data_IF_133546018010
#
_entry.id   IF_133546018010
#
_cell.length_a   1.000
_cell.length_b   1.000
_cell.length_c   1.000
_cell.angle_alpha   90.00
_cell.angle_beta   90.00
_cell.angle_gamma   90.00
#
_symmetry.space_group_name_H-M   'P 1'
#
loop_
_entity.id
_entity.type
_entity.pdbx_description
1 polymer ?
#
# COMPACT_ATOMS: atom_id res chain seq x y z
N UNK A 1 1.04 -29.23 4.73
CA UNK A 1 0.65 -28.86 3.40
C UNK A 1 1.74 -27.32 3.43
N UNK A 2 1.94 -26.57 2.72
CA UNK A 2 2.52 -25.33 2.93
C UNK A 2 1.69 -24.61 2.94
N UNK A 3 1.91 -23.25 3.82
CA UNK A 3 1.55 -21.83 4.57
C UNK A 3 1.47 -21.11 3.10
N UNK A 4 0.38 -20.12 2.48
CA UNK A 4 0.28 -19.56 1.46
C UNK A 4 0.20 -17.85 2.32
N UNK A 5 0.92 -17.14 1.54
CA UNK A 5 0.68 -15.73 2.18
C UNK A 5 -0.33 -14.47 0.99
N UNK A 6 -1.21 -14.31 1.66
CA UNK A 6 -2.39 -13.24 1.15
C UNK A 6 -2.93 -12.20 1.44
N UNK A 7 -1.47 -11.53 2.60
CA UNK A 7 -1.74 -10.14 2.90
C UNK A 7 -0.73 -9.43 2.71
N UNK A 8 -0.03 -9.37 1.25
CA UNK A 8 0.68 -8.45 0.43
C UNK A 8 0.11 -6.63 0.54
N UNK A 9 -1.09 -6.31 0.69
CA UNK A 9 -1.46 -5.56 1.24
C UNK A 9 -0.88 -4.86 2.58
N UNK A 10 -1.25 -5.65 3.63
CA UNK A 10 -0.17 -5.66 4.35
C UNK A 10 0.88 -5.06 4.82
N UNK A 11 1.82 -5.89 4.27
CA UNK A 11 2.97 -6.01 3.84
C UNK A 11 3.69 -7.14 2.66
N UNK A 12 5.04 -7.04 2.00
CA UNK A 12 5.53 -8.17 1.09
C UNK A 12 6.43 -8.59 1.90
N UNK A 13 6.58 -9.77 1.50
CA UNK A 13 8.19 -10.17 1.70
C UNK A 13 9.34 -9.71 1.16
N UNK A 14 10.46 -9.89 1.92
CA UNK A 14 11.96 -9.18 0.96
C UNK A 14 12.11 -9.66 -0.22
N UNK A 15 12.57 -9.07 -1.38
CA UNK A 15 12.62 -9.53 -2.53
C UNK A 15 13.82 -9.68 -2.57
N UNK A 16 14.62 -10.48 -3.02
CA UNK A 16 16.12 -10.91 -3.28
C UNK A 16 17.11 -9.99 -3.64
N UNK A 17 16.73 -8.88 -4.24
CA UNK A 17 17.46 -7.94 -5.18
C UNK A 17 17.45 -6.93 -3.94
N UNK A 18 16.68 -6.52 -2.84
CA UNK A 18 16.52 -5.86 -2.06
C UNK A 18 17.29 -6.66 -0.98
N UNK A 19 16.79 -7.84 -0.19
CA UNK A 19 18.27 -8.75 0.55
C UNK A 19 19.80 -7.91 0.15
N UNK A 20 20.24 -8.62 -0.97
CA UNK A 20 21.01 -8.55 -1.51
C UNK A 20 21.73 -6.97 -1.76
N UNK A 21 20.91 -6.09 -2.04
CA UNK A 21 21.21 -4.79 -2.17
C UNK A 21 21.84 -4.08 -0.45
N UNK A 22 20.66 -4.91 0.32
CA UNK A 22 21.17 -4.21 2.36
C UNK A 22 21.78 -5.31 2.21
N UNK A 23 22.51 -6.26 1.91
CA UNK A 23 23.87 -7.07 2.73
C UNK A 23 25.16 -6.79 1.97
N UNK A 24 25.46 -5.55 0.45
CA UNK A 24 25.99 -5.33 0.54
C UNK A 24 26.59 -3.64 1.13
N UNK A 25 24.90 -3.19 1.15
CA UNK A 25 25.29 -1.77 2.13
C UNK A 25 25.45 -1.52 3.37
N UNK A 26 25.40 -3.41 4.24
CA UNK A 26 26.16 -3.16 5.69
C UNK A 26 27.99 -3.06 5.34
N UNK A 27 28.38 -3.33 4.36
CA UNK A 27 29.44 -3.19 4.39
C UNK A 27 30.70 -2.20 4.05
N UNK A 28 29.43 -0.68 4.12
CA UNK A 28 29.84 0.94 3.38
C UNK A 28 29.67 1.41 5.52
N UNK A 29 30.55 1.62 5.77
CA UNK A 29 30.43 2.15 7.11
C UNK A 29 30.48 3.55 7.42
N UNK A 30 30.32 4.67 6.19
CA UNK A 30 30.95 5.91 6.06
C UNK A 30 28.95 6.61 6.44
N UNK A 31 29.40 7.89 7.27
CA UNK A 31 28.00 8.45 7.35
C UNK A 31 27.71 9.68 5.82
N UNK A 32 26.70 9.73 5.00
CA UNK A 32 26.68 10.34 3.81
C UNK A 32 26.98 11.84 3.72
N UNK A 33 26.89 12.29 5.17
CA UNK A 33 27.63 13.74 5.60
C UNK A 33 28.89 13.81 5.13
N UNK A 34 29.51 13.05 5.74
CA UNK A 34 31.10 12.94 5.68
C UNK A 34 31.81 13.15 4.21
N UNK A 35 33.25 13.97 4.21
CA UNK A 35 33.45 14.29 3.56
C UNK A 35 34.57 13.16 2.54
N UNK A 36 35.16 12.43 3.38
CA UNK A 36 36.13 11.19 3.47
C UNK A 36 35.32 10.15 2.60
N UNK A 37 36.18 9.39 1.73
CA UNK A 37 36.00 8.32 1.05
C UNK A 37 34.50 7.32 1.12
N UNK A 38 34.63 7.21 2.51
CA UNK A 38 33.64 6.18 2.88
C UNK A 38 32.36 7.11 2.98
N UNK A 39 32.10 8.21 3.21
CA UNK A 39 31.34 9.16 3.43
C UNK A 39 30.76 9.63 2.27
N UNK A 40 31.27 9.41 1.32
CA UNK A 40 31.28 9.41 -0.70
C UNK A 40 30.46 8.39 -0.77
N UNK A 41 31.07 7.15 -0.49
CA UNK A 41 30.84 5.69 -0.87
C UNK A 41 29.34 5.65 -0.84
N UNK A 42 28.64 5.94 0.47
CA UNK A 42 27.62 6.37 1.61
C UNK A 42 26.56 6.84 0.88
N UNK A 43 27.30 8.19 0.54
CA UNK A 43 26.34 9.00 -0.31
C UNK A 43 26.04 8.65 -1.55
N UNK A 44 27.05 8.46 -2.60
CA UNK A 44 26.53 7.62 -3.53
C UNK A 44 25.94 6.23 -3.96
N UNK A 45 25.79 5.62 -2.56
CA UNK A 45 24.67 4.60 -2.72
C UNK A 45 23.20 5.10 -2.13
N UNK A 46 23.32 6.43 -1.36
CA UNK A 46 21.51 6.99 -1.29
C UNK A 46 21.33 7.92 -2.61
N UNK A 47 21.98 8.04 -3.36
CA UNK A 47 21.85 8.97 -4.85
C UNK A 47 21.86 8.26 -5.85
N UNK A 48 22.18 6.89 -5.27
CA UNK A 48 21.69 5.54 -6.54
C UNK A 48 20.70 5.13 -6.08
N UNK A 49 20.03 4.70 -5.15
CA UNK A 49 18.54 4.48 -4.75
C UNK A 49 17.50 5.44 -4.89
N UNK A 50 17.72 6.49 -4.84
CA UNK A 50 17.00 7.88 -5.14
C UNK A 50 16.86 7.75 -6.66
N UNK A 51 17.56 7.56 -7.49
CA UNK A 51 17.54 7.34 -8.55
C UNK A 51 16.54 6.04 -9.50
N UNK A 52 16.81 4.94 -8.70
CA UNK A 52 16.03 3.99 -9.33
C UNK A 52 14.75 4.04 -8.87
N UNK A 53 14.13 4.56 -7.57
CA UNK A 53 13.15 5.21 -7.04
C UNK A 53 13.01 5.85 -7.87
N UNK A 54 12.87 7.07 -8.35
CA UNK A 54 12.91 8.18 -9.62
C UNK A 54 12.20 7.39 -10.78
N UNK A 55 13.21 6.91 -11.60
CA UNK A 55 13.29 6.24 -12.17
C UNK A 55 11.64 4.96 -12.27
N UNK A 56 11.72 4.04 -11.67
CA UNK A 56 10.92 3.30 -11.12
C UNK A 56 9.52 3.90 -10.93
N UNK A 57 8.91 5.12 -10.56
CA UNK A 57 8.04 5.78 -10.18
C UNK A 57 7.58 6.35 -11.48
N UNK A 58 8.62 7.02 -12.43
CA UNK A 58 8.21 7.81 -13.57
C UNK A 58 8.01 9.07 -12.41
N UNK A 59 9.35 9.58 -11.73
CA UNK A 59 9.26 10.77 -11.11
C UNK A 59 10.65 11.52 -11.74
N UNK A 60 11.00 11.48 -12.87
CA UNK A 60 12.11 12.32 -13.36
C UNK A 60 12.31 13.67 -13.00
N UNK A 61 12.99 14.39 -12.27
CA UNK A 61 13.41 15.77 -12.07
C UNK A 61 12.47 16.06 -10.87
N UNK A 62 11.90 15.23 -9.58
CA UNK A 62 11.10 15.44 -9.00
C UNK A 62 12.12 15.56 -7.65
N UNK A 63 12.07 15.91 -6.25
CA UNK A 63 12.65 15.77 -5.39
C UNK A 63 12.17 14.34 -4.60
N UNK A 64 13.33 13.50 -3.88
CA UNK A 64 12.34 12.59 -3.26
C UNK A 64 12.86 12.71 -1.67
N UNK A 65 12.47 12.75 -0.75
CA UNK A 65 13.48 12.81 0.47
C UNK A 65 12.73 11.60 1.23
N UNK A 66 13.63 11.06 1.79
CA UNK A 66 13.12 9.55 2.57
C UNK A 66 13.03 9.66 3.82
N UNK A 67 12.51 9.09 4.33
CA UNK A 67 11.07 8.87 5.32
C UNK A 67 10.96 7.23 5.79
N UNK A 68 10.67 7.38 7.59
CA UNK A 68 10.93 5.56 7.82
C UNK A 68 9.70 4.94 7.22
N UNK A 69 8.99 5.75 6.46
CA UNK A 69 7.56 5.09 5.59
C UNK A 69 6.53 5.99 5.62
N UNK A 70 5.09 5.62 4.84
CA UNK A 70 4.72 6.51 4.33
C UNK A 70 3.73 7.18 5.56
N UNK A 71 3.68 7.00 6.93
CA UNK A 71 2.92 7.36 7.94
C UNK A 71 3.94 8.41 8.26
N UNK A 72 5.73 8.48 8.47
CA UNK A 72 6.14 9.77 8.50
C UNK A 72 6.14 10.91 7.54
N UNK A 73 5.81 10.36 6.10
CA UNK A 73 5.54 10.75 4.65
C UNK A 73 4.37 11.83 5.00
N UNK A 74 3.55 11.36 5.43
CA UNK A 74 1.95 11.67 5.51
C UNK A 74 1.87 13.15 6.81
N UNK A 75 2.74 12.35 7.91
CA UNK A 75 3.18 14.12 8.72
C UNK A 75 4.23 14.97 7.99
N UNK A 76 4.92 14.79 6.87
CA UNK A 76 5.91 15.39 6.73
C UNK A 76 5.38 16.21 5.24
N UNK A 77 4.40 15.64 4.83
CA UNK A 77 3.65 16.17 3.20
C UNK A 77 2.19 17.20 4.23
N UNK A 78 1.79 17.05 5.18
CA UNK A 78 0.19 17.11 5.07
C UNK A 78 0.41 18.30 6.05
N UNK A 79 1.41 18.05 8.08
CA UNK A 79 1.26 18.86 8.80
C UNK A 79 0.97 20.38 8.71
N UNK A 80 0.23 20.86 9.57
CA UNK A 80 -0.16 22.36 9.02
C UNK A 80 -0.42 22.94 7.84
N UNK A 81 -0.95 22.26 6.90
CA UNK A 81 -1.57 22.72 5.61
C UNK A 81 -2.86 22.90 5.16
N UNK A 82 -3.38 21.83 6.51
CA UNK A 82 -4.98 22.13 6.25
C UNK A 82 -5.89 21.17 5.36
N UNK A 83 -5.51 20.47 4.78
CA UNK A 83 -5.80 19.92 3.92
C UNK A 83 -6.89 18.78 4.07
N UNK A 84 -8.12 18.49 2.88
CA UNK A 84 -9.10 17.68 3.26
C UNK A 84 -8.62 16.09 2.41
N UNK A 85 -9.20 15.47 3.23
CA UNK A 85 -9.30 14.07 2.67
C UNK A 85 -10.60 13.54 3.05
N UNK A 86 -11.02 11.58 2.74
CA UNK A 86 -11.90 11.11 2.97
C UNK A 86 -11.70 10.18 3.64
N UNK A 87 -12.74 9.81 4.24
CA UNK A 87 -12.47 8.46 5.42
C UNK A 87 -12.20 7.19 5.11
N UNK A 88 -11.98 7.17 3.88
CA UNK A 88 -11.74 5.61 3.29
C UNK A 88 -10.28 5.93 3.22
N UNK A 89 -9.47 7.28 3.69
CA UNK A 89 -7.91 7.36 3.77
C UNK A 89 -7.41 6.33 4.41
N UNK A 90 -6.12 5.95 4.33
CA UNK A 90 -5.60 5.10 5.99
C UNK A 90 -5.28 6.42 7.02
N UNK A 91 -5.50 5.43 8.02
CA UNK A 91 -5.32 6.56 9.45
C UNK A 91 -4.01 7.48 9.35
N UNK A 92 -2.87 7.09 8.57
CA UNK A 92 -1.99 7.73 8.71
C UNK A 92 -1.92 9.37 7.84
N UNK A 93 -3.17 9.29 6.86
CA UNK A 93 -3.32 10.53 6.33
C UNK A 93 -4.33 11.24 6.93
N UNK A 94 -5.61 10.18 7.58
CA UNK A 94 -6.45 10.55 8.00
C UNK A 94 -6.02 11.70 9.62
N UNK A 95 -5.12 11.25 10.18
CA UNK A 95 -4.71 12.14 11.17
C UNK A 95 -4.07 12.99 10.81
N UNK A 96 -3.92 13.90 9.59
CA UNK A 96 -3.42 14.91 9.51
C UNK A 96 -4.37 16.08 8.25
N UNK A 97 -5.80 15.43 8.25
CA UNK A 97 -6.50 16.06 7.55
C UNK A 97 -7.57 16.64 7.93
N UNK A 98 -8.22 17.26 7.45
CA UNK A 98 -9.76 16.96 7.26
C UNK A 98 -10.87 16.05 6.81
N UNK A 99 -11.64 15.07 7.27
CA UNK A 99 -12.02 14.17 6.97
C UNK A 99 -13.39 14.79 6.53
N UNK A 100 -14.07 15.29 5.47
CA UNK A 100 -15.29 16.00 4.81
C UNK A 100 -15.34 15.60 3.60
N UNK A 101 -14.34 15.01 2.72
CA UNK A 101 -14.71 14.47 1.14
C UNK A 101 -15.27 13.25 0.86
N UNK A 102 -16.67 13.72 0.43
CA UNK A 102 -17.06 12.35 -0.06
C UNK A 102 -17.21 11.08 -0.25
N UNK A 103 -17.50 10.15 0.00
CA UNK A 103 -17.29 8.77 -1.07
C UNK A 103 -18.53 8.35 -1.54
N UNK A 104 -18.35 8.16 -2.59
CA UNK A 104 -19.51 7.10 -3.20
C UNK A 104 -19.99 5.64 -2.74
N UNK A 105 -21.08 5.43 -3.35
CA UNK A 105 -21.35 3.48 -2.85
C UNK A 105 -20.28 3.07 -3.81
N UNK A 106 -20.19 3.55 -4.76
CA UNK A 106 -18.47 2.66 -5.71
C UNK A 106 -17.17 2.91 -5.38
N UNK A 107 -17.10 3.84 -4.14
CA UNK A 107 -15.54 4.08 -3.86
C UNK A 107 -15.22 4.83 -4.23
N UNK A 108 -15.54 5.93 -4.97
CA UNK A 108 -14.93 6.96 -5.74
C UNK A 108 -15.44 8.22 -4.90
N UNK A 109 -14.35 8.93 -4.32
CA UNK A 109 -14.09 10.12 -4.14
C UNK A 109 -14.10 11.56 -4.55
N UNK A 110 -15.43 12.32 -4.32
CA UNK A 110 -15.22 13.15 -4.64
C UNK A 110 -14.37 14.33 -4.40
N UNK A 111 -13.61 14.85 -5.00
CA UNK A 111 -12.54 16.26 -4.69
C UNK A 111 -12.95 17.19 -5.76
N UNK A 112 -13.67 18.39 -4.74
CA UNK A 112 -14.08 20.07 -5.44
C UNK A 112 -12.62 20.18 -5.36
N UNK A 113 -11.73 20.56 -4.13
CA UNK A 113 -10.52 21.76 -4.73
C UNK A 113 -9.30 20.57 -4.42
N UNK A 114 -8.62 20.33 -5.69
CA UNK A 114 -7.66 19.39 -5.76
C UNK A 114 -6.24 20.15 -4.77
N UNK A 115 -6.39 21.43 -4.79
CA UNK A 115 -5.13 21.96 -4.34
C UNK A 115 -4.78 21.93 -2.84
N UNK A 116 -6.06 21.36 -2.26
CA UNK A 116 -6.34 21.54 -0.59
C UNK A 116 -6.56 20.20 -0.11
N UNK A 117 -6.52 18.86 -1.25
CA UNK A 117 -6.89 17.46 -1.11
C UNK A 117 -5.73 16.89 -0.67
N UNK A 118 -6.16 15.54 -0.17
CA UNK A 118 -4.89 14.45 0.00
C UNK A 118 -6.39 13.43 -0.46
N UNK A 119 -5.86 12.60 -1.51
CA UNK A 119 -6.67 11.31 -2.11
C UNK A 119 -5.20 10.12 -2.27
N UNK A 120 -5.70 9.19 -1.46
CA UNK A 120 -4.90 8.05 -2.43
C UNK A 120 -5.46 6.99 -3.54
N UNK A 121 -4.35 7.03 -4.28
CA UNK A 121 -4.41 6.68 -5.39
C UNK A 121 -4.94 5.00 -5.66
N UNK A 122 -4.78 4.61 -4.67
CA UNK A 122 -5.47 2.90 -4.36
C UNK A 122 -6.33 2.64 -3.14
N UNK A 123 -7.37 2.26 -3.01
CA UNK A 123 -7.42 1.64 -1.38
C UNK A 123 -7.21 0.25 -1.32
N UNK A 124 -6.32 0.63 -0.18
CA UNK A 124 -5.93 -0.76 0.37
C UNK A 124 -6.55 -1.84 1.02
N UNK A 125 -7.92 -1.57 1.40
CA UNK A 125 -8.50 -2.63 1.67
C UNK A 125 -9.49 -3.11 0.48
N UNK A 126 -10.31 -2.08 0.19
CA UNK A 126 -11.03 -2.77 -1.17
C UNK A 126 -10.23 -3.02 -2.69
N UNK A 127 -9.15 -2.20 -2.53
CA UNK A 127 -8.26 -2.53 -4.24
C UNK A 127 -8.87 -1.02 -4.90
N UNK A 128 -10.04 -0.51 -4.52
CA UNK A 128 -10.27 0.61 -5.70
C UNK A 128 -9.60 1.61 -5.96
N UNK A 129 -9.48 1.56 -7.34
CA UNK A 129 -8.48 3.18 -7.75
C UNK A 129 -9.30 4.36 -7.57
N UNK A 130 -8.91 5.36 -7.23
CA UNK A 130 -9.22 6.59 -7.84
C UNK A 130 -9.11 7.45 -8.66
N UNK A 131 -9.85 8.60 -9.57
CA UNK A 131 -8.94 9.14 -10.63
C UNK A 131 -8.85 10.08 -9.61
N UNK A 132 -7.33 10.54 -10.10
CA UNK A 132 -6.71 11.63 -9.58
C UNK A 132 -6.98 12.62 -9.94
N UNK A 133 -7.09 14.10 -9.53
CA UNK A 133 -7.68 15.03 -10.44
C UNK A 133 -6.40 15.89 -10.28
N UNK A 134 -5.82 16.68 -11.46
CA UNK A 134 -4.92 17.52 -11.66
C UNK A 134 -4.76 18.66 -10.42
N UNK A 135 -3.45 19.04 -9.95
CA UNK A 135 -3.26 19.88 -8.95
C UNK A 135 -3.40 19.40 -7.55
N UNK A 136 -3.94 18.05 -7.48
CA UNK A 136 -3.84 17.54 -6.01
C UNK A 136 -2.97 17.62 -5.45
N UNK A 137 -2.77 18.26 -4.00
CA UNK A 137 -1.72 17.85 -3.06
C UNK A 137 -1.13 17.18 -2.63
N UNK A 138 -1.62 15.98 -2.31
CA UNK A 138 -0.87 14.90 -1.75
C UNK A 138 -1.41 14.00 -2.39
N UNK A 139 -1.10 12.83 -2.69
CA UNK A 139 -1.81 11.11 -2.81
C UNK A 139 -0.83 10.14 -2.34
N UNK A 140 -1.97 9.70 -1.82
CA UNK A 140 -0.99 8.33 -1.24
C UNK A 140 -1.36 7.30 -2.22
N UNK A 141 0.23 6.93 -2.51
CA UNK A 141 0.30 6.34 -3.58
C UNK A 141 1.03 4.47 -3.20
N UNK A 142 0.90 4.34 -1.99
CA UNK A 142 1.78 3.38 -1.22
C UNK A 142 1.05 1.87 -1.95
N UNK A 143 -0.27 1.54 -2.39
CA UNK A 143 -0.95 0.44 -2.84
C UNK A 143 -0.52 0.52 -4.41
N UNK A 144 0.11 1.66 -4.94
CA UNK A 144 -0.04 1.84 -6.49
C UNK A 144 1.16 1.61 -6.83
N UNK A 145 2.18 2.16 -6.23
CA UNK A 145 3.49 2.28 -6.68
C UNK A 145 4.23 0.52 -6.61
N UNK A 146 4.77 -0.11 -7.85
CA UNK A 146 5.00 -1.24 -7.38
C UNK A 146 4.25 -1.96 -8.74
N UNK A 147 2.67 -1.82 -8.80
CA UNK A 147 1.76 -2.50 -9.21
C UNK A 147 0.93 -2.40 -10.16
N UNK A 148 0.98 -0.90 -10.54
CA UNK A 148 0.27 -0.17 -11.56
C UNK A 148 1.24 1.01 -12.25
N UNK A 149 0.83 0.77 -13.91
CA UNK A 149 1.69 1.21 -14.45
C UNK A 149 1.90 2.95 -14.38
N UNK A 150 1.87 3.28 -13.38
CA UNK A 150 2.04 5.10 -12.92
C UNK A 150 3.00 5.67 -13.01
N UNK A 151 2.64 6.87 -13.45
CA UNK A 151 3.88 7.85 -13.48
C UNK A 151 3.94 9.03 -12.45
N UNK A 152 4.55 9.46 -11.45
CA UNK A 152 4.34 10.72 -10.61
C UNK A 152 4.38 11.89 -11.35
N UNK A 153 5.25 12.24 -12.64
CA UNK A 153 4.99 13.33 -13.42
C UNK A 153 3.58 13.63 -14.31
N UNK A 154 2.83 12.33 -14.27
CA UNK A 154 1.79 12.22 -15.28
C UNK A 154 0.47 11.91 -14.40
N UNK A 155 0.85 11.70 -13.12
CA UNK A 155 -0.48 11.15 -11.89
C UNK A 155 -1.11 12.27 -11.72
N UNK A 156 -1.10 13.39 -11.43
CA UNK A 156 -1.87 15.26 -11.42
C UNK A 156 -1.32 15.09 -9.71
N UNK A 157 -0.86 14.76 -9.43
CA UNK A 157 -0.22 15.54 -7.43
C UNK A 157 0.96 16.25 -7.23
N UNK A 158 0.64 16.75 -6.32
CA UNK A 158 2.09 17.79 -6.44
C UNK A 158 3.36 16.73 -5.16
N UNK A 159 2.88 15.98 -4.21
CA UNK A 159 3.55 15.42 -3.57
C UNK A 159 2.51 13.87 -3.79
N UNK A 160 3.60 12.79 -3.47
CA UNK A 160 2.93 11.45 -3.18
C UNK A 160 3.91 10.86 -1.97
N UNK A 161 3.00 9.94 -1.36
CA UNK A 161 3.64 9.09 -0.29
C UNK A 161 4.10 7.49 -1.28
N UNK A 162 5.25 6.99 -0.73
CA UNK A 162 5.43 5.42 -1.01
C UNK A 162 6.14 4.84 -0.33
N UNK A 163 6.30 3.43 0.18
CA UNK A 163 6.65 3.07 1.21
C UNK A 163 7.23 1.64 0.99
N UNK A 164 7.97 1.28 1.26
CA UNK A 164 8.87 -0.24 0.38
C UNK A 164 8.59 -1.16 0.66
N UNK A 165 8.42 -1.47 1.93
CA UNK A 165 7.97 -2.97 2.11
C UNK A 165 6.03 -3.27 1.41
N UNK A 166 6.09 -2.68 0.89
CA UNK A 166 4.69 -2.73 -0.13
C UNK A 166 4.69 -3.49 -1.54
N UNK A 167 6.27 -2.94 -2.09
CA UNK A 167 6.75 -3.56 -3.22
C UNK A 167 8.09 -4.51 -3.42
N UNK A 168 8.25 -5.23 -1.92
CA UNK A 168 9.32 -6.12 -1.87
C UNK A 168 10.62 -5.51 -0.83
N UNK A 169 10.48 -4.33 -0.62
CA UNK A 169 11.55 -3.61 0.15
C UNK A 169 11.59 -3.96 1.57
N UNK A 170 12.64 -3.46 2.35
CA UNK A 170 12.60 -3.55 3.73
C UNK A 170 11.30 -2.74 4.44
N UNK A 171 10.95 -2.80 5.48
CA UNK A 171 10.26 -2.47 6.48
C UNK A 171 10.91 -1.24 6.86
N UNK A 172 9.91 -0.14 7.89
CA UNK A 172 11.15 1.10 8.30
C UNK A 172 11.71 2.18 7.56
N UNK A 173 11.20 2.27 5.99
CA UNK A 173 11.90 3.05 5.20
C UNK A 173 10.82 2.95 4.22
N UNK A 174 10.37 4.37 3.87
CA UNK A 174 9.58 5.09 2.77
C UNK A 174 9.96 6.19 2.19
N UNK A 175 9.14 6.75 1.32
CA UNK A 175 9.57 8.42 0.88
C UNK A 175 8.09 9.68 0.57
N UNK A 176 8.55 10.71 0.48
CA UNK A 176 7.56 11.40 -0.20
C UNK A 176 8.44 12.22 -1.10
N UNK A 177 7.53 12.13 -2.53
CA UNK A 177 8.01 12.23 -3.59
C UNK A 177 7.36 13.56 -3.84
N UNK A 178 7.76 14.91 -4.62
CA UNK A 178 7.60 15.57 -4.50
C UNK A 178 7.86 16.82 -5.99
N UNK A 179 7.33 17.22 -6.18
CA UNK A 179 7.20 18.19 -7.53
C UNK A 179 8.41 19.03 -7.03
N UNK A 180 9.82 19.42 -7.97
CA UNK A 180 11.10 20.17 -8.07
C UNK A 180 10.56 21.55 -7.33
N UNK A 181 10.92 22.42 -6.32
CA UNK A 181 10.59 23.85 -6.35
C UNK A 181 9.53 23.95 -5.22
N UNK A 182 9.13 22.59 -4.94
CA UNK A 182 7.93 22.78 -3.81
C UNK A 182 8.15 22.92 -2.84
N UNK A 183 7.82 23.99 -1.55
CA UNK A 183 8.56 23.92 -0.54
C UNK A 183 7.84 23.09 0.40
N UNK A 184 8.33 22.44 1.23
CA UNK A 184 8.42 21.39 2.30
C UNK A 184 8.83 21.73 3.84
N UNK A 185 8.16 21.95 5.00
CA UNK A 185 8.91 22.10 6.29
C UNK A 185 8.81 20.82 6.80
N UNK A 186 10.20 21.12 7.10
CA UNK A 186 10.40 19.95 8.50
C UNK A 186 10.15 19.71 9.74
N UNK A 187 9.80 18.34 9.60
CA UNK A 187 8.96 17.88 11.25
C UNK A 187 9.90 17.22 12.25
N UNK A 188 11.05 16.83 11.59
CA UNK A 188 11.90 16.58 11.83
C UNK A 188 13.11 17.57 12.01
N UNK A 189 13.49 18.18 12.83
CA UNK A 189 14.86 19.27 12.61
C UNK A 189 15.89 19.11 13.49
N UNK A 190 16.62 19.66 12.84
CA UNK A 190 18.25 18.63 13.34
C UNK A 190 18.94 19.25 12.38
N UNK A 191 20.25 17.78 11.92
CA UNK A 191 21.33 18.36 10.78
C UNK A 191 21.32 18.71 9.50
N UNK A 192 20.00 19.18 9.14
CA UNK A 192 19.74 19.35 7.68
C UNK A 192 19.94 18.38 6.52
N UNK A 193 19.70 17.42 6.95
CA UNK A 193 19.71 16.14 6.12
C UNK A 193 18.42 16.05 5.51
N UNK A 194 18.52 15.20 4.01
CA UNK A 194 17.51 15.20 3.11
C UNK A 194 16.83 16.71 2.55
N UNK A 195 18.25 17.48 1.94
CA UNK A 195 17.86 18.89 1.69
C UNK A 195 17.41 19.71 2.70
N UNK A 196 17.50 19.48 4.30
CA UNK A 196 16.58 20.38 4.77
C UNK A 196 15.56 19.52 5.29
N UNK A 197 14.56 18.62 5.04
CA UNK A 197 13.45 18.47 4.91
C UNK A 197 13.32 17.39 5.85
N UNK A 198 14.47 16.51 5.76
CA UNK A 198 13.92 15.58 7.12
C UNK A 198 15.33 15.29 7.76
N UNK A 199 15.91 15.41 8.94
CA UNK A 199 17.29 15.27 9.55
C UNK A 199 17.27 14.11 10.01
N UNK A 200 18.52 13.67 11.09
CA UNK A 200 18.74 12.62 11.16
C UNK A 200 19.42 12.16 9.71
N UNK A 201 20.56 11.19 10.46
CA UNK A 201 21.85 10.09 9.70
C UNK A 201 21.18 9.33 8.85
N UNK A 202 21.18 9.31 7.70
CA UNK A 202 20.41 8.39 6.68
C UNK A 202 20.43 6.79 6.78
N UNK A 203 19.48 6.01 6.95
CA UNK A 203 19.17 4.85 6.68
C UNK A 203 19.78 4.53 5.50
N UNK A 204 21.12 4.19 5.29
CA UNK A 204 21.64 3.71 4.02
C UNK A 204 21.27 2.63 3.60
N UNK A 205 21.58 1.66 4.82
CA UNK A 205 20.85 -0.11 4.34
C UNK A 205 19.37 0.00 3.88
N UNK A 206 18.23 0.86 4.19
CA UNK A 206 16.82 0.73 4.02
C UNK A 206 16.88 1.66 3.13
N UNK A 207 17.46 2.52 2.61
CA UNK A 207 17.50 3.15 1.14
C UNK A 207 18.27 2.39 0.48
N UNK A 208 19.22 1.88 0.38
CA UNK A 208 19.47 0.48 -0.84
C UNK A 208 18.77 -0.81 -1.14
N UNK A 209 18.13 -1.25 -0.16
CA UNK A 209 17.29 -2.04 0.06
C UNK A 209 15.55 -1.32 -0.55
N UNK A 210 15.68 -0.08 -0.50
CA UNK A 210 14.25 0.40 -1.14
C UNK A 210 14.70 0.79 -2.59
N UNK A 211 15.82 1.28 -2.96
CA UNK A 211 16.32 1.65 -3.88
C UNK A 211 16.22 0.16 -5.65
N UNK A 212 16.58 -1.01 -4.79
CA UNK A 212 16.57 -2.40 -5.66
C UNK A 212 15.60 -2.91 -5.90
N UNK A 213 14.19 -2.91 -4.52
CA UNK A 213 12.85 -3.25 -4.98
C UNK A 213 12.03 -2.30 -5.47
N UNK A 214 12.37 -1.29 -5.91
CA UNK A 214 11.71 -0.48 -6.28
C UNK A 214 12.32 -0.97 -8.06
N UNK A 215 13.47 -0.97 -8.09
CA UNK A 215 13.97 -1.43 -9.86
C UNK A 215 13.37 -2.89 -9.78
N UNK A 216 13.54 -3.79 -8.96
CA UNK A 216 12.83 -4.66 -9.30
C UNK A 216 11.40 -4.83 -9.74
N UNK A 217 10.21 -4.22 -8.90
CA UNK A 217 8.92 -3.88 -8.82
C UNK A 217 8.67 -2.97 -10.52
N UNK A 218 9.59 -2.29 -11.13
CA UNK A 218 9.16 -2.11 -12.02
C UNK A 218 9.64 -2.95 -13.09
N UNK A 219 10.91 -3.65 -12.90
CA UNK A 219 10.59 -4.94 -13.69
C UNK A 219 9.78 -6.28 -13.97
N UNK A 220 9.44 -6.50 -12.70
CA UNK A 220 8.30 -7.21 -12.68
C UNK A 220 6.80 -6.78 -13.56
N UNK A 221 6.34 -5.51 -13.19
CA UNK A 221 5.25 -4.54 -14.02
C UNK A 221 5.45 -4.59 -15.45
N UNK A 222 7.10 -4.47 -15.99
CA UNK A 222 7.18 -4.22 -17.21
C UNK A 222 6.85 -5.61 -18.17
N UNK A 223 7.43 -7.11 -17.09
CA UNK A 223 7.22 -8.63 -17.83
C UNK A 223 5.76 -9.09 -17.52
N UNK A 224 4.70 -8.43 -17.04
CA UNK A 224 3.72 -8.79 -17.17
C UNK A 224 3.04 -9.60 -16.21
N UNK A 225 3.63 -9.59 -14.58
CA UNK A 225 3.34 -10.08 -13.43
C UNK A 225 1.98 -10.12 -13.28
N UNK A 226 1.90 -8.25 -12.99
CA UNK A 226 0.46 -8.11 -12.35
C UNK A 226 -0.74 -8.39 -13.38
N UNK A 227 -0.62 -8.09 -14.02
CA UNK A 227 -1.56 -8.97 -15.66
C UNK A 227 -2.23 -10.33 -15.03
N UNK A 228 -0.77 -11.53 -14.60
CA UNK A 228 -1.18 -12.28 -14.49
C UNK A 228 -1.84 -12.64 -12.70
N UNK A 229 -1.34 -11.96 -11.97
CA UNK A 229 -1.84 -11.64 -10.62
C UNK A 229 -3.18 -11.16 -10.82
N UNK A 230 -3.80 -10.28 -11.52
CA UNK A 230 -4.89 -9.50 -11.88
C UNK A 230 -6.09 -11.11 -12.32
N UNK A 231 -5.07 -11.95 -13.49
CA UNK A 231 -6.16 -13.30 -13.78
C UNK A 231 -6.49 -14.25 -12.83
N UNK A 232 -5.42 -14.26 -11.46
CA UNK A 232 -5.53 -15.34 -10.18
C UNK A 232 -6.64 -14.80 -9.73
N UNK A 233 -6.50 -13.24 -9.53
CA UNK A 233 -7.82 -12.63 -8.53
C UNK A 233 -8.83 -13.31 -8.90
N UNK A 234 -9.08 -12.64 -10.19
CA UNK A 234 -10.32 -13.43 -10.82
C UNK A 234 -10.96 -14.69 -10.62
N UNK A 235 -10.00 -15.42 -10.58
CA UNK A 235 -10.17 -17.25 -10.76
C UNK A 235 -10.84 -17.44 -9.77
N UNK A 236 -9.76 -16.81 -8.00
CA UNK A 236 -10.10 -16.95 -7.15
C UNK A 236 -11.82 -16.25 -6.81
N UNK A 237 -12.35 -15.21 -7.20
CA UNK A 237 -13.31 -14.39 -7.05
C UNK A 237 -14.41 -15.65 -7.40
N UNK A 238 -14.21 -16.04 -8.84
CA UNK A 238 -14.92 -16.77 -9.56
C UNK A 238 -15.05 -18.05 -8.88
N UNK A 239 -13.82 -18.87 -8.34
CA UNK A 239 -14.33 -19.75 -7.49
C UNK A 239 -14.94 -20.02 -6.18
N UNK A 240 -14.99 -18.79 -5.34
CA UNK A 240 -15.49 -18.48 -4.16
C UNK A 240 -16.68 -17.73 -4.32
N UNK A 241 -17.70 -17.17 -5.96
CA UNK A 241 -18.84 -17.13 -5.78
C UNK A 241 -19.33 -18.17 -6.22
N UNK A 242 -18.88 -19.27 -7.13
CA UNK A 242 -19.64 -20.61 -7.28
C UNK A 242 -19.69 -21.87 -5.77
N UNK A 243 -18.88 -21.23 -4.89
CA UNK A 243 -18.95 -21.81 -3.46
C UNK A 243 -20.53 -21.16 -2.98
N UNK A 244 -20.17 -20.09 -3.03
CA UNK A 244 -21.35 -18.68 -1.86
C UNK A 244 -21.96 -18.00 -2.70
N UNK A 245 -23.55 -18.24 -2.50
CA UNK A 245 -23.89 -17.37 -3.55
C UNK A 245 -24.56 -16.01 -2.50
N UNK A 246 -24.34 -16.33 -1.01
CA UNK A 246 -24.57 -14.64 -0.31
C UNK A 246 -23.64 -14.10 0.04
N UNK A 247 -22.49 -14.24 -0.92
CA UNK A 247 -20.78 -13.46 -0.83
C UNK A 247 -21.20 -12.19 -1.06
N UNK A 248 -20.70 -11.43 -0.75
CA UNK A 248 -21.14 -9.37 -1.34
C UNK A 248 -19.24 -9.17 -1.55
N UNK A 249 -19.07 -9.21 -2.97
CA UNK A 249 -17.67 -8.99 -3.64
C UNK A 249 -17.52 -7.29 -3.55
N UNK A 250 -17.01 -7.02 -3.13
CA UNK A 250 -16.74 -4.79 -3.37
C UNK A 250 -15.91 -4.40 -4.12
N UNK A 251 -16.42 -3.34 -4.72
CA UNK A 251 -16.01 -2.91 -6.19
C UNK A 251 -15.90 -3.87 -7.10
N UNK A 252 -16.38 -4.47 -7.50
CA UNK A 252 -16.40 -5.28 -9.08
C UNK A 252 -17.10 -4.79 -10.00
N UNK A 253 -17.31 -3.35 -10.04
CA UNK A 253 -17.81 -2.32 -11.00
C UNK A 253 -17.14 -1.09 -10.86
N UNK A 254 -16.32 -1.13 -10.34
CA UNK A 254 -14.96 -0.19 -10.29
C UNK A 254 -13.31 -1.01 -11.03
N UNK A 255 -12.54 0.19 -11.26
CA UNK A 255 -11.06 -0.17 -11.08
C UNK A 255 -10.39 -0.52 -9.99
N UNK A 256 -9.85 -1.86 -10.13
CA UNK A 256 -9.15 -2.22 -9.12
C UNK A 256 -8.04 -2.47 -9.11
N UNK A 257 -6.91 -2.65 -7.78
CA UNK A 257 -5.28 -3.12 -7.93
C UNK A 257 -5.97 -4.38 -8.72
N UNK A 258 -4.55 -5.01 -9.39
CA UNK A 258 -4.91 -6.56 -10.09
C UNK A 258 -5.04 -7.15 -8.73
N UNK A 259 -4.60 -6.85 -7.13
CA UNK A 259 -4.16 -8.16 -6.84
C UNK A 259 -4.97 -8.30 -5.25
N UNK A 260 -6.01 -7.11 -5.51
CA UNK A 260 -6.93 -6.96 -4.17
C UNK A 260 -8.20 -7.65 -4.34
N UNK A 261 -8.76 -8.32 -3.25
CA UNK A 261 -9.94 -8.72 -3.44
C UNK A 261 -10.74 -8.50 -2.08
N UNK A 262 -12.06 -7.82 -2.18
CA UNK A 262 -12.36 -7.40 -0.60
C UNK A 262 -13.99 -8.17 -0.71
N UNK A 263 -14.15 -9.25 0.12
CA UNK A 263 -15.91 -9.47 0.60
C UNK A 263 -15.85 -9.73 1.36
N UNK A 264 -17.19 -9.58 1.86
CA UNK A 264 -18.28 -9.60 3.01
C UNK A 264 -18.84 -11.06 2.94
N UNK A 265 -18.97 -11.29 4.11
CA UNK A 265 -20.04 -12.56 4.25
C UNK A 265 -21.24 -12.37 5.43
N UNK A 266 -21.96 -11.47 4.99
CA UNK A 266 -22.92 -11.25 6.58
C UNK A 266 -23.41 -12.34 7.37
N UNK A 267 -23.22 -12.07 8.69
CA UNK A 267 -23.53 -12.76 9.45
C UNK A 267 -21.99 -13.68 10.14
N UNK A 268 -21.02 -13.74 9.21
CA UNK A 268 -20.03 -14.31 9.54
C UNK A 268 -18.26 -13.33 9.68
N UNK A 269 -18.07 -12.91 10.94
CA UNK A 269 -17.51 -12.33 11.29
C UNK A 269 -15.95 -11.98 10.75
N UNK A 270 -15.56 -10.95 10.08
CA UNK A 270 -14.11 -11.61 9.79
C UNK A 270 -13.30 -12.05 10.36
N UNK A 271 -13.15 -11.24 11.59
CA UNK A 271 -11.92 -11.59 12.36
C UNK A 271 -12.08 -13.32 13.06
N UNK A 272 -13.40 -14.10 12.59
CA UNK A 272 -13.69 -15.21 12.69
C UNK A 272 -13.29 -16.50 11.75
N UNK A 273 -13.50 -15.24 10.16
CA UNK A 273 -12.79 -16.01 9.01
C UNK A 273 -11.21 -16.35 8.88
N UNK A 274 -10.60 -14.58 9.32
CA UNK A 274 -9.20 -14.48 9.46
C UNK A 274 -8.46 -15.92 10.22
N UNK A 275 -8.86 -16.53 11.22
CA UNK A 275 -8.79 -17.65 12.31
C UNK A 275 -9.24 -18.62 11.81
N UNK A 276 -9.73 -19.29 11.32
CA UNK A 276 -9.87 -20.33 10.24
C UNK A 276 -9.62 -20.07 8.97
N UNK A 277 -8.93 -19.35 8.51
CA UNK A 277 -8.09 -18.82 7.29
C UNK A 277 -6.83 -19.65 7.54
N UNK A 278 -6.21 -19.14 8.86
CA UNK A 278 -4.58 -18.92 9.56
C UNK A 278 -4.59 -20.76 9.47
N UNK A 279 -5.70 -21.19 10.44
CA UNK A 279 -5.54 -22.45 11.09
C UNK A 279 -5.66 -23.24 9.64
N UNK A 280 -5.92 -22.94 8.67
CA UNK A 280 -5.84 -23.78 7.14
C UNK A 280 -5.10 -23.20 6.24
N UNK A 281 -4.13 -22.34 7.17
CA UNK A 281 -2.23 -22.52 6.06
C UNK A 281 -2.56 -21.30 5.45
N UNK A 282 -3.53 -20.53 5.69
CA UNK A 282 -3.42 -19.07 5.20
C UNK A 282 -3.26 -17.75 5.63
N UNK A 283 -2.48 -17.08 5.46
CA UNK A 283 -2.45 -15.79 5.96
C UNK A 283 -3.37 -14.81 5.05
N UNK A 284 -4.57 -14.04 5.47
CA UNK A 284 -5.27 -13.14 5.15
C UNK A 284 -5.43 -11.97 6.13
N UNK A 285 -6.05 -10.83 5.58
CA UNK A 285 -6.70 -9.72 6.57
C UNK A 285 -8.19 -9.05 6.63
N UNK A 286 -9.07 -9.16 8.25
CA UNK A 286 -10.00 -8.25 7.86
C UNK A 286 -9.77 -6.79 7.33
N UNK A 287 -10.94 -6.66 6.98
CA UNK A 287 -11.05 -5.14 6.17
C UNK A 287 -11.01 -4.15 7.78
N UNK A 288 -11.51 -4.39 8.75
CA UNK A 288 -11.40 -3.01 9.76
C UNK A 288 -9.77 -3.97 10.90
N UNK A 289 -9.08 -4.28 10.56
CA UNK A 289 -7.36 -4.68 11.23
C UNK A 289 -7.16 -3.64 11.75
N UNK A 290 -7.37 -2.60 12.22
CA UNK A 290 -6.43 -1.04 12.93
C UNK A 290 -5.92 -1.90 14.48
N UNK A 291 -4.94 -1.29 14.22
CA UNK A 291 -3.38 -1.69 15.64
C UNK A 291 -4.04 -1.78 16.92
N UNK A 292 -5.65 -0.83 16.70
CA UNK A 292 -5.59 -0.76 18.12
C UNK A 292 -6.44 -2.17 19.22
N UNK A 293 -6.68 -3.19 18.35
CA UNK A 293 -7.65 -4.75 18.95
C UNK A 293 -8.86 -4.58 19.68
N UNK A 294 -9.09 -3.55 19.07
CA UNK A 294 -10.83 -3.55 18.92
C UNK A 294 -11.58 -3.97 18.24
N UNK A 295 -12.38 -5.15 17.91
CA UNK A 295 -13.51 -5.64 16.66
C UNK A 295 -14.20 -4.21 16.37
N UNK A 296 -14.06 -3.69 15.33
CA UNK A 296 -15.22 -2.57 14.75
C UNK A 296 -15.55 -3.09 13.08
N UNK A 297 -16.30 -2.40 12.79
CA UNK A 297 -16.82 -2.56 11.26
C UNK A 297 -15.94 -1.79 10.29
N UNK A 298 -15.71 -2.13 9.03
CA UNK A 298 -14.95 -1.66 8.34
C UNK A 298 -14.96 -0.13 7.81
N UNK A 299 -14.26 0.42 8.15
CA UNK A 299 -14.73 2.13 7.75
C UNK A 299 -15.21 3.05 6.54
N UNK A 300 -14.12 1.77 5.94
CA UNK A 300 -14.29 1.79 4.37
C UNK A 300 -15.50 1.56 3.67
N UNK A 301 -15.61 0.57 4.09
CA UNK A 301 -16.69 -0.08 3.41
C UNK A 301 -18.40 0.79 4.14
N UNK A 302 -17.91 1.10 5.69
CA UNK A 302 -19.26 1.82 6.33
C UNK A 302 -19.19 3.35 5.24
N UNK A 303 -18.62 3.59 4.56
CA UNK A 303 -18.06 4.67 4.51
C UNK A 303 -18.57 4.69 2.10
N UNK A 304 -18.77 3.86 2.16
CA UNK A 304 -19.39 3.72 0.78
C UNK A 304 -21.24 2.97 0.97
N UNK A 305 -21.85 3.12 2.04
CA UNK A 305 -23.11 2.58 2.34
C UNK A 305 -23.21 1.68 2.63
N UNK A 306 -22.52 0.42 2.95
CA UNK A 306 -22.79 -0.83 3.30
C UNK A 306 -23.05 -0.88 4.87
N UNK A 307 -23.93 -1.73 5.30
CA UNK A 307 -24.74 -1.54 6.42
C UNK A 307 -23.66 -2.43 7.73
N UNK A 308 -23.23 -1.66 9.15
CA UNK A 308 -22.84 -2.55 10.15
C UNK A 308 -22.60 -4.25 10.17
N UNK A 309 -23.47 -4.77 9.69
CA UNK A 309 -23.67 -6.24 9.62
C UNK A 309 -22.23 -6.34 8.32
N UNK A 310 -22.81 -6.05 7.40
CA UNK A 310 -21.91 -6.45 6.36
C UNK A 310 -20.76 -6.31 6.25
N UNK A 311 -20.41 -4.88 6.90
CA UNK A 311 -18.89 -4.38 7.42
C UNK A 311 -17.94 -4.87 8.22
N UNK A 312 -18.29 -5.60 8.91
CA UNK A 312 -18.39 -6.36 10.35
C UNK A 312 -17.78 -7.66 9.87
N UNK A 313 -18.25 -7.84 8.55
CA UNK A 313 -18.18 -9.68 7.82
C UNK A 313 -17.08 -9.29 6.48
N UNK A 314 -16.47 -8.27 6.29
CA UNK A 314 -15.38 -8.33 5.28
C UNK A 314 -14.06 -8.63 5.66
N UNK A 315 -13.32 -9.29 4.62
CA UNK A 315 -12.17 -9.99 5.11
C UNK A 315 -11.33 -9.68 3.30
N UNK A 316 -10.18 -9.26 3.40
CA UNK A 316 -9.64 -9.17 2.43
C UNK A 316 -8.34 -9.81 2.23
N UNK A 317 -8.34 -10.31 1.14
CA UNK A 317 -7.04 -11.23 -0.04
C UNK A 317 -6.28 -10.39 -0.60
N UNK A 318 -4.99 -10.23 -0.16
CA UNK A 318 -4.23 -10.05 -1.36
C UNK A 318 -3.11 -10.71 -1.99
N UNK A 319 -2.78 -10.82 -3.18
CA UNK A 319 -2.13 -11.38 -3.47
C UNK A 319 -0.61 -11.28 -3.66
N UNK A 320 0.32 -11.46 -3.91
CA UNK A 320 1.92 -11.56 -4.19
C UNK A 320 1.97 -11.80 -5.71
N UNK A 321 3.03 -11.62 -6.02
CA UNK A 321 4.16 -11.82 -7.32
C UNK A 321 4.21 -13.50 -7.78
N UNK A 322 4.32 -14.13 -6.05
CA UNK A 322 5.07 -15.72 -5.87
C UNK A 322 3.80 -16.42 -5.97
N UNK A 323 2.27 -15.74 -5.80
CA UNK A 323 1.04 -16.66 -5.82
C UNK A 323 0.77 -17.36 -7.03
N UNK A 324 0.42 -18.17 -6.61
CA UNK A 324 -0.05 -19.79 -8.09
C UNK A 324 -1.52 -19.91 -8.26
N UNK A 325 -1.90 -20.20 -9.16
CA UNK A 325 -3.15 -20.53 -9.91
C UNK A 325 -3.77 -21.87 -8.41
N UNK A 326 -2.82 -22.74 -8.35
CA UNK A 326 -3.21 -24.16 -6.88
C UNK A 326 -3.23 -22.84 -5.84
N UNK A 327 -2.56 -21.74 -5.27
CA UNK A 327 -2.70 -21.25 -3.99
C UNK A 327 -4.21 -20.93 -4.03
N UNK A 328 -4.95 -20.15 -4.80
CA UNK A 328 -6.18 -19.36 -5.32
C UNK A 328 -7.10 -20.16 -4.93
N UNK A 329 -7.08 -21.38 -5.70
CA UNK A 329 -7.93 -22.29 -5.43
C UNK A 329 -8.38 -23.24 -4.53
N UNK A 330 -6.66 -23.66 -3.98
CA UNK A 330 -7.03 -23.74 -2.58
C UNK A 330 -7.79 -23.34 -1.88
N UNK A 331 -7.15 -21.84 -1.53
CA UNK A 331 -7.96 -20.53 -0.81
C UNK A 331 -9.32 -21.26 -0.68
N UNK A 332 -9.64 -20.57 -2.06
CA UNK A 332 -11.35 -20.79 -2.50
C UNK A 332 -12.05 -22.10 -2.18
N UNK A 333 -11.04 -23.19 -2.31
CA UNK A 333 -11.92 -24.49 -1.40
C UNK A 333 -12.01 -24.73 0.11
N UNK A 334 -10.81 -23.85 0.37
CA UNK A 334 -11.00 -24.00 2.08
C UNK A 334 -12.38 -23.05 2.68
N UNK A 335 -12.15 -21.65 1.88
CA UNK A 335 -12.81 -21.19 2.54
C UNK A 335 -14.39 -21.36 2.39
N UNK A 336 -14.71 -22.00 1.23
CA UNK A 336 -16.27 -22.26 0.52
C UNK A 336 -17.03 -23.43 1.74
N UNK A 337 -15.76 -24.16 1.96
CA UNK A 337 -15.91 -25.09 2.73
C UNK A 337 -16.12 -25.16 4.52
N UNK A 338 -15.28 -23.65 5.06
CA UNK A 338 -15.52 -23.02 6.27
C UNK A 338 -16.99 -22.59 6.59
N UNK A 339 -17.38 -21.79 5.17
CA UNK A 339 -18.48 -21.02 5.25
C UNK A 339 -19.34 -22.21 4.87
N UNK A 340 -19.44 -22.93 4.59
CA UNK A 340 -20.34 -23.68 4.55
C UNK A 340 -21.17 -24.28 5.88
N UNK A 341 -19.68 -24.97 6.76
CA UNK A 341 -20.07 -24.98 8.28
C UNK A 341 -20.47 -24.08 9.17
N UNK A 342 -20.10 -23.40 8.69
CA UNK A 342 -20.50 -21.63 9.76
C UNK A 342 -22.55 -21.37 9.49
N UNK A 343 -22.65 -21.71 8.17
CA UNK A 343 -24.05 -21.59 7.30
C UNK A 343 -24.85 -22.84 8.36
N UNK A 344 -24.46 -23.90 8.49
CA UNK A 344 -25.36 -25.18 8.94
C UNK A 344 -25.01 -24.93 10.60
N UNK A 345 -24.46 -23.80 11.13
CA UNK A 345 -24.59 -23.50 12.89
C UNK A 345 -25.32 -23.09 13.39
N UNK A 346 -25.84 -21.84 11.59
CA UNK A 346 -26.59 -20.66 11.97
C UNK A 346 -27.98 -20.95 11.33
N UNK A 347 -28.31 -21.49 10.83
CA UNK A 347 -29.55 -22.19 10.42
C UNK A 347 -30.13 -23.64 11.46
#
# INVERSE_FOLDING_TARGET
MSRVYLDHNATTPLCDAAKAAMISAMEICGNPSSVHAEGRAAKALVEKARAQIASAFGADGADIVFTSGSTEGAALAMSGRDLHAASVEHDAVRSWAVEDLQVSPEGDVLVNDPATSALQLANSETGIMQTLPQGLAVTDATQAFGKLPVAFNWMGATMALISAHKLGGPKGIGAVVLKRGTDLAAQIKGGGQEMGRRSGTENVVGIAGFGAAAESAAQALANGVWERVAMLRDTMEAALAAGSADTIFVGTSASRLPNTSCFATPGWKGETQVMQMDLSGFAISAGSACSSGKVRASAVLTAMGYDELTAQSAVRVSLGPDTTETDVLRFAESWCAKQKKHRARVA
#
